data_IF_843394050793
#
_entry.id   IF_843394050793
#
_cell.length_a   1.000
_cell.length_b   1.000
_cell.length_c   1.000
_cell.angle_alpha   90.00
_cell.angle_beta   90.00
_cell.angle_gamma   90.00
#
_symmetry.space_group_name_H-M   'P 1'
#
loop_
_entity.id
_entity.type
_entity.pdbx_description
1 polymer ?
#
# COMPACT_ATOMS: atom_id res chain seq x y z
N UNK A 1 -31.04 -14.62 63.55
CA UNK A 1 -30.48 -13.53 62.75
C UNK A 1 -28.91 -13.68 63.24
N UNK A 2 -28.11 -13.01 62.09
CA UNK A 2 -27.36 -13.30 61.29
C UNK A 2 -25.99 -13.18 61.52
N UNK A 3 -24.69 -13.80 60.81
CA UNK A 3 -24.53 -14.16 59.77
C UNK A 3 -22.96 -13.98 59.31
N UNK A 4 -22.20 -14.71 58.50
CA UNK A 4 -21.22 -13.93 58.23
C UNK A 4 -20.57 -12.81 57.53
N UNK A 5 -19.07 -12.87 57.31
CA UNK A 5 -17.91 -12.81 56.53
C UNK A 5 -16.65 -12.52 56.42
N UNK A 6 -15.59 -12.82 56.23
CA UNK A 6 -14.35 -12.71 56.68
C UNK A 6 -13.98 -10.96 55.98
N UNK A 7 -12.42 -11.16 55.80
CA UNK A 7 -11.53 -9.79 55.25
C UNK A 7 -10.85 -9.78 53.68
N UNK A 8 -10.42 -8.70 53.56
CA UNK A 8 -9.69 -8.94 52.23
C UNK A 8 -9.91 -8.33 50.99
N UNK A 9 -10.24 -6.60 51.10
CA UNK A 9 -9.52 -6.05 49.30
C UNK A 9 -8.72 -4.66 49.54
N UNK A 10 -7.62 -5.96 49.01
CA UNK A 10 -5.99 -5.11 48.73
C UNK A 10 -6.66 -4.70 47.16
N UNK A 11 -7.03 -3.60 46.94
CA UNK A 11 -6.90 -3.02 45.49
C UNK A 11 -5.33 -1.95 45.56
N UNK A 12 -5.07 -2.30 43.80
CA UNK A 12 -3.96 -1.55 43.82
C UNK A 12 -4.49 0.24 43.70
N UNK A 13 -3.40 0.84 44.46
CA UNK A 13 -3.96 2.03 44.53
C UNK A 13 -3.16 2.84 43.36
N UNK A 14 -3.48 3.08 42.29
CA UNK A 14 -2.34 3.60 41.61
C UNK A 14 -2.00 4.88 41.56
N UNK A 15 -1.42 5.57 42.34
CA UNK A 15 -0.62 6.65 42.63
C UNK A 15 -0.80 7.63 41.34
N UNK A 16 -1.77 8.97 41.41
CA UNK A 16 -1.45 10.23 40.79
C UNK A 16 -0.19 10.39 40.07
N UNK A 17 0.53 10.33 39.17
CA UNK A 17 1.58 10.96 38.67
C UNK A 17 1.97 12.18 38.56
N UNK A 18 2.25 13.15 39.23
CA UNK A 18 1.59 14.77 39.46
C UNK A 18 3.28 15.27 37.85
N UNK A 19 2.96 15.98 38.13
CA UNK A 19 3.09 16.58 36.30
C UNK A 19 4.68 17.23 36.85
N UNK A 20 5.79 16.47 36.12
CA UNK A 20 7.19 16.52 36.60
C UNK A 20 7.42 16.62 34.86
N UNK A 21 8.19 18.07 34.94
CA UNK A 21 8.64 19.14 34.40
C UNK A 21 9.69 18.34 33.07
N UNK A 22 9.56 17.86 31.77
CA UNK A 22 10.06 17.39 30.99
C UNK A 22 11.75 17.59 30.42
N UNK A 23 12.73 17.08 31.27
CA UNK A 23 13.70 17.21 31.36
C UNK A 23 14.22 16.10 29.90
N UNK A 24 14.49 17.17 28.78
CA UNK A 24 14.91 16.54 27.46
C UNK A 24 16.09 15.29 27.92
N UNK A 25 16.09 14.23 27.27
CA UNK A 25 16.36 12.94 27.17
C UNK A 25 17.63 13.51 26.52
N UNK A 26 18.75 13.27 26.70
CA UNK A 26 20.39 13.37 26.24
C UNK A 26 20.33 12.56 24.72
N UNK A 27 20.67 13.32 23.56
CA UNK A 27 20.52 12.87 22.44
C UNK A 27 21.56 11.77 22.39
N UNK A 28 21.61 10.82 22.29
CA UNK A 28 22.74 9.58 22.05
C UNK A 28 23.11 9.92 20.76
N UNK A 29 24.54 10.23 20.66
CA UNK A 29 24.76 10.66 19.26
C UNK A 29 25.21 9.50 18.33
N UNK A 30 25.81 8.25 19.06
CA UNK A 30 25.63 7.16 18.32
C UNK A 30 24.62 6.38 18.45
N UNK A 31 23.33 6.93 18.77
CA UNK A 31 22.31 5.83 18.87
C UNK A 31 21.11 6.38 16.98
N UNK A 32 20.31 5.26 17.07
CA UNK A 32 19.45 6.22 15.43
C UNK A 32 18.88 7.45 16.16
N UNK A 33 18.55 8.12 15.12
CA UNK A 33 17.71 9.46 15.20
C UNK A 33 16.27 8.90 15.67
N UNK A 34 15.82 10.59 16.10
CA UNK A 34 14.42 10.35 16.69
C UNK A 34 13.41 9.35 15.09
N UNK A 35 14.35 10.30 13.86
CA UNK A 35 12.87 9.57 12.39
C UNK A 35 13.01 8.62 12.46
N UNK A 36 14.58 7.63 12.76
CA UNK A 36 14.88 5.87 12.28
C UNK A 36 14.46 5.40 13.57
N UNK A 37 13.85 5.83 14.65
CA UNK A 37 13.42 5.12 16.05
C UNK A 37 11.95 5.07 15.36
N UNK A 38 11.17 6.26 14.88
CA UNK A 38 9.68 6.00 14.80
C UNK A 38 9.74 5.36 12.75
N UNK A 39 10.04 5.35 12.31
CA UNK A 39 10.16 4.57 11.04
C UNK A 39 10.63 3.13 11.43
N UNK A 40 11.49 2.55 12.35
CA UNK A 40 11.72 1.11 13.00
C UNK A 40 10.25 1.13 13.65
N UNK A 41 9.73 1.91 14.40
CA UNK A 41 8.63 1.47 14.90
C UNK A 41 7.18 1.20 14.07
N UNK A 42 7.52 1.78 12.99
CA UNK A 42 6.18 2.20 12.00
C UNK A 42 6.57 0.66 11.50
N UNK A 43 7.58 0.16 10.99
CA UNK A 43 7.90 -1.51 10.53
C UNK A 43 7.54 -2.38 10.92
N UNK A 44 7.99 -2.46 12.44
CA UNK A 44 7.23 -3.17 13.46
C UNK A 44 6.17 -3.64 13.65
N UNK A 45 5.50 -2.49 13.74
CA UNK A 45 3.81 -2.07 13.76
C UNK A 45 3.05 -3.16 12.27
N UNK A 46 4.16 -2.46 11.47
CA UNK A 46 3.20 -2.95 10.48
C UNK A 46 3.44 -4.73 10.07
N UNK A 47 4.47 -4.93 9.96
CA UNK A 47 4.57 -6.43 10.01
C UNK A 47 3.70 -7.09 11.36
N UNK A 48 3.68 -6.77 12.44
CA UNK A 48 3.19 -7.47 14.03
C UNK A 48 1.41 -7.43 13.11
N UNK A 49 1.21 -6.35 12.90
CA UNK A 49 -0.58 -6.03 11.99
C UNK A 49 -0.75 -7.00 10.77
N UNK A 50 0.20 -7.08 10.20
CA UNK A 50 0.40 -7.71 8.94
C UNK A 50 0.22 -9.47 9.28
N UNK A 51 0.79 -10.26 10.60
CA UNK A 51 0.91 -11.41 10.92
C UNK A 51 -0.49 -11.67 11.70
N UNK A 52 -0.64 -10.76 12.56
CA UNK A 52 -1.81 -11.13 13.36
C UNK A 52 -3.10 -11.28 12.33
N UNK A 53 -3.36 -10.50 11.33
CA UNK A 53 -4.31 -11.03 10.09
C UNK A 53 -4.09 -12.36 9.63
N UNK A 54 -3.30 -12.68 9.54
CA UNK A 54 -2.27 -13.90 8.72
C UNK A 54 -3.20 -14.80 10.02
N UNK A 55 -2.86 -14.62 10.98
CA UNK A 55 -2.87 -16.14 12.25
C UNK A 55 -4.52 -16.43 12.49
N UNK A 56 -5.25 -15.21 12.08
CA UNK A 56 -6.81 -14.88 12.61
C UNK A 56 -7.25 -15.68 11.31
N UNK A 57 -6.59 -15.45 9.71
CA UNK A 57 -7.02 -16.07 8.68
C UNK A 57 -7.09 -17.60 9.22
N UNK A 58 -5.73 -17.75 8.93
CA UNK A 58 -5.51 -19.47 8.97
C UNK A 58 -6.25 -20.10 10.44
N UNK A 59 -6.24 -19.26 11.24
CA UNK A 59 -7.61 -20.10 12.42
C UNK A 59 -8.48 -20.12 12.14
N UNK A 60 -9.54 -19.07 11.24
CA UNK A 60 -10.92 -19.28 10.78
C UNK A 60 -10.86 -20.34 9.60
N UNK A 61 -10.18 -20.98 9.40
CA UNK A 61 -9.83 -21.80 7.73
C UNK A 61 -9.57 -23.09 8.32
N UNK A 62 -10.85 -23.23 9.37
CA UNK A 62 -10.79 -24.94 9.72
C UNK A 62 -11.69 -25.61 9.18
N UNK A 63 -11.50 -26.13 7.80
CA UNK A 63 -11.93 -27.65 7.22
C UNK A 63 -10.81 -28.40 6.76
N UNK A 64 -10.32 -29.11 7.26
CA UNK A 64 -9.70 -30.37 6.70
C UNK A 64 -9.56 -30.82 5.55
N UNK A 65 -9.82 -30.55 4.57
CA UNK A 65 -9.70 -30.93 3.41
C UNK A 65 -8.93 -30.49 2.16
N UNK A 66 -7.93 -30.19 2.58
CA UNK A 66 -6.39 -29.65 1.77
C UNK A 66 -6.25 -30.84 0.84
N UNK A 67 -5.94 -31.23 -0.32
CA UNK A 67 -5.20 -31.36 -1.23
C UNK A 67 -4.08 -30.68 -1.33
N UNK A 68 -3.08 -31.50 -1.26
CA UNK A 68 -1.52 -30.94 -1.08
C UNK A 68 -1.59 -29.92 -2.26
N UNK A 69 -0.77 -28.84 -2.19
CA UNK A 69 -1.05 -27.68 -3.15
C UNK A 69 -0.26 -27.79 -4.39
N UNK A 70 -1.10 -27.75 -5.53
CA UNK A 70 -0.54 -28.54 -7.03
C UNK A 70 0.75 -27.67 -7.11
N UNK A 71 0.93 -26.54 -6.62
CA UNK A 71 2.55 -26.09 -6.85
C UNK A 71 3.36 -26.04 -5.61
N UNK A 72 4.27 -26.93 -5.54
CA UNK A 72 5.26 -26.75 -4.12
C UNK A 72 5.60 -25.50 -3.76
N UNK A 73 5.37 -25.08 -2.48
CA UNK A 73 5.89 -23.65 -2.03
C UNK A 73 7.49 -23.47 -2.07
N UNK A 74 7.81 -22.08 -2.22
CA UNK A 74 9.08 -21.68 -2.17
C UNK A 74 9.35 -20.85 -0.22
N UNK A 75 9.28 -21.96 0.70
CA UNK A 75 9.09 -21.09 2.06
C UNK A 75 10.43 -20.31 2.25
N UNK A 76 11.31 -19.85 1.25
CA UNK A 76 12.93 -19.14 1.48
C UNK A 76 12.55 -18.03 0.59
N UNK A 77 11.49 -17.59 -0.35
CA UNK A 77 11.82 -16.51 -1.13
C UNK A 77 10.27 -15.99 -0.94
N UNK A 78 10.33 -14.45 -1.80
CA UNK A 78 9.32 -13.77 -1.43
C UNK A 78 9.25 -12.71 -2.60
N UNK A 79 8.21 -11.89 -3.15
CA UNK A 79 8.45 -10.59 -3.44
C UNK A 79 7.35 -9.66 -3.27
N UNK A 80 8.15 -8.69 -3.14
CA UNK A 80 7.53 -7.65 -2.41
C UNK A 80 7.08 -6.39 -3.09
N UNK A 81 6.27 -5.61 -3.50
CA UNK A 81 5.25 -4.78 -4.01
C UNK A 81 4.75 -3.55 -3.93
N UNK A 82 5.25 -2.43 -3.72
CA UNK A 82 5.16 -1.00 -3.56
C UNK A 82 3.71 -0.90 -4.28
N UNK A 83 3.03 -0.46 -3.80
CA UNK A 83 1.61 -0.12 -3.93
C UNK A 83 1.11 0.80 -5.25
N UNK A 84 0.96 2.31 -4.86
CA UNK A 84 1.02 3.62 -5.70
C UNK A 84 1.72 3.66 -6.74
N UNK A 85 1.28 3.86 -7.93
CA UNK A 85 2.11 3.67 -9.34
C UNK A 85 2.87 2.48 -9.57
N UNK A 86 3.28 1.61 -8.43
CA UNK A 86 3.68 0.58 -9.08
C UNK A 86 2.57 -0.81 -9.83
N UNK A 87 1.71 -0.71 -8.19
CA UNK A 87 0.48 -1.95 -8.60
C UNK A 87 -0.72 -0.99 -9.01
N UNK A 88 -0.97 -0.11 -8.14
CA UNK A 88 -2.33 0.51 -8.63
C UNK A 88 -2.02 2.11 -9.50
N UNK A 89 -2.72 2.35 -10.71
CA UNK A 89 -2.32 3.50 -11.11
C UNK A 89 -2.61 4.71 -10.31
N UNK A 90 -1.60 5.98 -9.92
CA UNK A 90 -2.12 6.75 -9.05
C UNK A 90 -1.51 6.29 -7.85
N UNK A 91 -2.19 7.40 -6.65
CA UNK A 91 -2.17 6.85 -5.32
C UNK A 91 -3.73 6.27 -5.21
N UNK A 92 -3.74 5.02 -4.54
CA UNK A 92 -4.64 4.37 -3.52
C UNK A 92 -5.29 5.24 -2.35
N UNK A 93 -4.89 5.89 -1.90
CA UNK A 93 -5.21 7.17 -0.58
C UNK A 93 -6.29 8.31 -1.35
N UNK A 94 -6.15 8.44 -2.51
CA UNK A 94 -7.17 9.52 -3.24
C UNK A 94 -7.78 8.65 -3.68
N UNK A 95 -8.28 7.41 -4.34
CA UNK A 95 -9.16 6.63 -4.80
C UNK A 95 -10.30 6.23 -4.00
N UNK A 96 -9.30 5.89 -2.50
CA UNK A 96 -10.32 5.69 -1.74
C UNK A 96 -10.99 6.80 -0.98
N UNK A 97 -10.12 7.68 -0.27
CA UNK A 97 -10.87 9.39 -0.18
C UNK A 97 -11.86 9.40 -1.35
N UNK A 98 -11.30 9.22 -2.38
CA UNK A 98 -13.17 9.62 -3.61
C UNK A 98 -14.25 8.85 -3.33
N UNK A 99 -13.83 7.42 -2.91
CA UNK A 99 -14.94 6.54 -2.60
C UNK A 99 -15.76 6.89 -1.39
N UNK A 100 -15.04 7.28 -0.41
CA UNK A 100 -15.10 7.69 1.21
C UNK A 100 -16.28 9.27 1.08
N UNK A 101 -15.88 9.95 0.01
CA UNK A 101 -16.17 11.37 -0.39
C UNK A 101 -17.81 10.74 -0.74
N UNK A 102 -17.91 10.10 -2.31
CA UNK A 102 -19.14 9.79 -2.43
C UNK A 102 -20.36 9.00 -1.74
N UNK A 103 -19.66 8.58 -0.74
CA UNK A 103 -20.26 7.68 0.24
C UNK A 103 -20.80 9.15 1.86
N UNK A 104 -20.74 10.27 1.13
CA UNK A 104 -20.91 11.40 2.59
C UNK A 104 -19.80 10.77 3.79
N UNK A 105 -19.08 10.26 3.81
CA UNK A 105 -18.12 9.55 4.84
C UNK A 105 -17.60 10.72 5.97
N UNK A 106 -17.11 11.72 4.48
CA UNK A 106 -16.07 12.91 5.35
C UNK A 106 -16.84 13.65 5.09
N UNK A 107 -16.93 14.70 6.36
CA UNK A 107 -17.39 16.11 6.76
C UNK A 107 -16.87 17.09 5.60
N UNK A 108 -17.64 17.97 5.57
CA UNK A 108 -17.82 19.37 4.92
C UNK A 108 -16.09 19.52 5.11
N UNK A 109 -15.63 19.81 6.36
CA UNK A 109 -14.37 20.09 6.64
C UNK A 109 -12.82 19.37 5.79
N UNK A 110 -13.85 18.21 6.01
CA UNK A 110 -12.44 17.18 5.43
C UNK A 110 -12.28 16.91 4.01
N UNK A 111 -13.48 17.38 3.46
CA UNK A 111 -13.25 17.60 1.83
C UNK A 111 -12.69 19.03 1.23
N UNK A 112 -12.69 20.15 2.38
CA UNK A 112 -11.93 21.46 2.10
C UNK A 112 -10.38 21.59 2.52
N UNK A 113 -10.12 20.65 3.77
CA UNK A 113 -9.14 20.70 3.41
C UNK A 113 -8.27 19.33 2.30
N UNK A 114 -8.93 17.79 2.06
CA UNK A 114 -8.28 17.43 0.94
C UNK A 114 -8.33 18.39 -0.91
N UNK A 115 -9.53 19.29 -0.71
CA UNK A 115 -9.05 20.03 -1.75
C UNK A 115 -7.97 21.02 -1.85
N UNK A 116 -7.67 21.49 -0.96
CA UNK A 116 -6.66 22.69 -0.73
C UNK A 116 -5.39 21.59 -0.29
N UNK A 117 -5.14 20.71 0.06
CA UNK A 117 -3.86 20.13 -0.76
C UNK A 117 -3.29 18.95 -1.45
N UNK A 118 -4.79 18.94 -2.35
CA UNK A 118 -4.98 18.43 -3.95
C UNK A 118 -4.37 19.77 -4.74
N UNK A 119 -4.82 20.78 -4.39
CA UNK A 119 -4.39 22.36 -5.07
C UNK A 119 -2.98 22.72 -4.80
N UNK A 120 -2.85 22.78 -3.21
CA UNK A 120 -1.27 22.93 -3.31
C UNK A 120 -0.74 22.07 -4.22
N UNK A 121 -0.96 20.91 -3.82
CA UNK A 121 0.32 19.90 -4.44
C UNK A 121 0.72 20.24 -6.17
N UNK A 122 -0.64 20.63 -6.72
CA UNK A 122 -0.94 20.68 -8.24
C UNK A 122 0.13 22.48 -8.70
N UNK A 123 0.20 23.12 -7.54
CA UNK A 123 0.54 24.30 -7.58
C UNK A 123 1.85 24.48 -6.89
N UNK A 124 2.64 24.05 -6.38
CA UNK A 124 4.11 23.86 -5.59
C UNK A 124 4.66 22.37 -6.11
N UNK A 125 4.53 21.49 -6.42
CA UNK A 125 5.12 20.58 -7.07
C UNK A 125 5.92 19.76 -5.65
N UNK A 126 6.29 20.43 -4.74
CA UNK A 126 6.91 19.57 -4.06
C UNK A 126 5.74 19.59 -2.46
N UNK A 127 6.10 18.34 -1.99
CA UNK A 127 5.89 18.24 -0.22
C UNK A 127 6.92 19.47 0.54
N UNK A 128 6.61 20.48 1.13
CA UNK A 128 7.41 21.05 2.58
C UNK A 128 7.62 20.12 3.42
N UNK A 129 8.99 20.23 3.84
CA UNK A 129 9.14 19.03 4.74
C UNK A 129 9.13 19.80 6.28
N UNK A 130 8.36 20.65 6.48
CA UNK A 130 8.72 21.48 7.61
C UNK A 130 7.25 21.70 8.48
N UNK A 131 6.68 20.82 7.54
CA UNK A 131 4.54 20.54 8.21
C UNK A 131 4.18 19.42 8.23
N UNK A 132 5.15 18.08 8.15
CA UNK A 132 4.43 16.62 8.30
C UNK A 132 4.24 16.49 10.14
N UNK A 133 4.94 16.90 10.80
CA UNK A 133 3.93 16.41 12.37
C UNK A 133 2.53 17.36 12.43
N UNK A 134 2.51 18.45 12.12
CA UNK A 134 1.06 18.67 12.63
C UNK A 134 -0.35 18.63 11.09
N UNK A 135 0.65 17.99 9.82
CA UNK A 135 -0.23 16.99 8.84
C UNK A 135 -0.51 15.88 9.16
N UNK A 136 -0.01 15.12 9.82
CA UNK A 136 0.22 13.56 10.58
C UNK A 136 -1.57 13.31 11.25
N UNK A 137 -0.76 14.09 12.40
CA UNK A 137 -2.44 14.08 13.30
C UNK A 137 -3.63 14.59 12.76
N UNK A 138 -3.82 15.79 11.95
CA UNK A 138 -4.75 16.20 11.09
C UNK A 138 -5.80 15.11 10.12
N UNK A 139 -4.69 14.32 9.46
CA UNK A 139 -4.82 13.18 8.10
C UNK A 139 -5.40 12.07 8.99
N UNK A 140 -5.75 11.65 9.95
CA UNK A 140 -6.05 10.63 10.53
C UNK A 140 -7.31 11.11 11.58
N UNK A 141 -7.86 12.33 11.90
CA UNK A 141 -8.69 12.64 12.31
C UNK A 141 -9.90 12.52 11.69
N UNK A 142 -10.45 12.18 10.34
CA UNK A 142 -11.50 12.16 9.69
C UNK A 142 -11.55 10.00 10.31
N UNK A 143 -10.78 9.29 10.29
CA UNK A 143 -10.90 8.06 11.51
C UNK A 143 -11.00 8.34 12.84
N UNK A 144 -10.95 8.77 13.48
CA UNK A 144 -10.96 8.81 14.93
C UNK A 144 -12.36 8.72 15.24
N UNK A 145 -12.45 7.97 16.55
CA UNK A 145 -13.26 7.33 16.49
C UNK A 145 -14.16 6.30 15.95
N UNK A 146 -13.80 6.30 14.65
CA UNK A 146 -14.24 4.84 13.64
C UNK A 146 -14.18 3.39 14.04
N UNK A 147 -15.02 2.82 13.60
CA UNK A 147 -14.60 1.38 13.63
C UNK A 147 -13.45 0.79 12.48
N UNK A 148 -12.74 -0.30 13.04
CA UNK A 148 -11.88 -0.81 12.03
C UNK A 148 -12.53 -1.25 11.28
N UNK A 149 -13.31 -2.35 11.07
CA UNK A 149 -14.61 -3.69 10.78
C UNK A 149 -15.43 -2.86 9.62
N UNK A 150 -15.91 -1.51 10.12
CA UNK A 150 -16.59 -0.59 9.43
C UNK A 150 -15.47 -0.19 7.77
N UNK A 151 -14.32 0.76 8.26
CA UNK A 151 -13.25 1.09 7.27
C UNK A 151 -12.79 -0.16 6.42
N UNK A 152 -12.90 -1.30 6.78
CA UNK A 152 -12.32 -2.10 6.23
C UNK A 152 -13.53 -2.68 5.22
N UNK A 153 -14.98 -2.62 5.49
CA UNK A 153 -15.45 -2.93 4.70
C UNK A 153 -15.80 -2.18 3.48
N UNK A 154 -15.52 -0.41 3.90
CA UNK A 154 -15.78 0.35 3.14
C UNK A 154 -14.45 0.35 2.12
N UNK A 155 -13.40 -0.10 2.55
CA UNK A 155 -12.09 -0.47 1.81
C UNK A 155 -12.54 -1.65 0.37
N UNK A 156 -13.44 -2.60 0.61
CA UNK A 156 -13.90 -3.66 -0.31
C UNK A 156 -14.35 -2.86 -1.31
N UNK A 157 -15.67 -2.39 -0.78
CA UNK A 157 -16.60 -1.63 -1.79
C UNK A 157 -15.59 -0.86 -2.32
N UNK A 158 -14.88 0.19 -2.04
CA UNK A 158 -14.08 1.04 -3.04
C UNK A 158 -12.86 0.35 -4.02
N UNK A 159 -12.67 -0.73 -3.68
CA UNK A 159 -11.72 -1.62 -4.23
C UNK A 159 -12.88 -2.12 -5.42
N UNK A 160 -13.85 -2.94 -5.25
CA UNK A 160 -14.82 -3.14 -6.27
C UNK A 160 -14.53 -2.08 -7.39
N UNK A 161 -15.59 -1.11 -6.84
CA UNK A 161 -15.99 0.55 -7.62
C UNK A 161 -14.81 1.24 -8.56
N UNK A 162 -13.71 1.21 -7.49
CA UNK A 162 -12.74 2.32 -8.04
C UNK A 162 -11.17 1.48 -8.48
N UNK A 163 -10.89 0.58 -7.14
CA UNK A 163 -9.34 0.43 -7.76
C UNK A 163 -9.06 -0.90 -8.61
N UNK A 164 -10.37 -1.24 -8.55
CA UNK A 164 -9.96 -2.40 -9.82
C UNK A 164 -9.17 -2.08 -10.95
N UNK A 165 -10.15 -1.18 -11.62
CA UNK A 165 -9.82 -0.77 -12.55
C UNK A 165 -8.43 -0.19 -12.82
N UNK A 166 -7.91 0.77 -12.03
CA UNK A 166 -6.74 1.70 -11.91
C UNK A 166 -5.40 0.47 -11.53
N UNK A 167 -5.69 -1.27 -10.72
CA UNK A 167 -4.78 -2.01 -11.33
C UNK A 167 -3.51 -2.00 -12.57
N UNK A 168 -2.66 -2.45 -12.48
CA UNK A 168 -1.77 -2.42 -13.79
C UNK A 168 -2.07 -3.78 -13.96
N UNK A 169 -2.08 -4.31 -15.12
CA UNK A 169 -2.33 -5.80 -15.57
C UNK A 169 -0.80 -6.07 -15.57
N UNK A 170 0.49 -5.27 -15.83
CA UNK A 170 2.00 -6.12 -15.95
C UNK A 170 2.18 -6.07 -14.46
N UNK A 171 1.64 -5.49 -13.82
CA UNK A 171 2.35 -5.71 -12.51
C UNK A 171 1.38 -6.66 -11.66
N UNK A 172 0.29 -6.97 -11.78
CA UNK A 172 -0.53 -7.68 -11.49
C UNK A 172 -0.19 -9.40 -12.00
N UNK A 173 0.71 -9.44 -13.46
CA UNK A 173 1.02 -10.39 -13.80
C UNK A 173 2.55 -11.05 -13.44
N UNK A 174 3.24 -9.72 -12.79
CA UNK A 174 4.39 -10.24 -12.14
C UNK A 174 4.44 -11.00 -10.84
N UNK A 175 3.13 -10.07 -9.74
CA UNK A 175 2.48 -10.62 -8.87
C UNK A 175 2.36 -12.22 -9.02
N UNK A 176 1.49 -12.71 -9.94
CA UNK A 176 0.60 -14.22 -10.59
C UNK A 176 2.64 -14.75 -10.45
N UNK A 177 3.06 -14.48 -11.71
CA UNK A 177 4.53 -15.03 -11.69
C UNK A 177 5.12 -15.44 -10.50
N UNK A 178 5.01 -14.52 -9.65
CA UNK A 178 5.28 -15.26 -8.32
C UNK A 178 4.86 -16.23 -7.66
N UNK A 179 3.53 -16.20 -7.41
CA UNK A 179 2.42 -17.39 -6.93
C UNK A 179 2.34 -18.19 -7.33
N UNK A 180 2.73 -18.34 -9.16
CA UNK A 180 2.82 -19.48 -9.67
C UNK A 180 3.94 -20.52 -9.90
N UNK A 181 5.40 -19.60 -8.84
CA UNK A 181 6.51 -20.00 -8.54
C UNK A 181 6.46 -20.63 -7.45
N UNK A 182 5.31 -20.48 -6.46
CA UNK A 182 5.18 -20.91 -5.37
C UNK A 182 5.60 -19.89 -4.33
N UNK A 183 5.77 -18.82 -4.40
CA UNK A 183 6.22 -17.41 -3.66
C UNK A 183 5.49 -17.13 -2.88
N UNK A 184 5.85 -16.39 -2.24
CA UNK A 184 4.82 -15.51 -1.52
C UNK A 184 5.12 -13.93 -1.68
N UNK A 185 3.93 -13.46 -2.27
CA UNK A 185 3.70 -11.87 -2.38
C UNK A 185 2.99 -11.45 -1.92
N UNK A 186 3.72 -9.94 -1.27
CA UNK A 186 3.64 -9.15 -1.02
C UNK A 186 2.96 -7.50 -0.90
N UNK A 187 2.48 -6.97 -0.52
CA UNK A 187 2.31 -5.69 -1.03
C UNK A 187 3.00 -4.76 0.41
N UNK A 188 3.78 -3.66 0.26
CA UNK A 188 4.41 -2.80 1.22
C UNK A 188 4.21 -1.49 0.69
N UNK A 189 3.34 -0.49 1.41
CA UNK A 189 2.62 0.61 1.18
C UNK A 189 2.91 1.77 2.19
N UNK A 190 2.92 3.16 1.86
CA UNK A 190 2.56 4.54 2.80
C UNK A 190 1.05 4.31 3.26
N UNK A 191 0.36 3.66 2.26
CA UNK A 191 -1.40 3.37 2.08
C UNK A 191 -1.90 2.63 3.58
N UNK A 192 -3.12 2.90 4.26
CA UNK A 192 -3.33 2.06 5.41
C UNK A 192 -3.36 0.66 5.20
N UNK A 193 -3.15 0.17 6.18
CA UNK A 193 -2.78 -1.23 6.52
C UNK A 193 -3.93 -1.82 5.79
N UNK A 194 -5.43 -1.44 6.18
CA UNK A 194 -6.41 -2.48 6.54
C UNK A 194 -7.10 -2.16 5.03
N UNK A 195 -7.00 -0.71 4.17
CA UNK A 195 -6.97 -0.89 2.48
C UNK A 195 -5.75 -1.53 1.37
N UNK A 196 -4.24 -1.62 2.40
CA UNK A 196 -3.79 -2.61 1.79
C UNK A 196 -3.94 -4.17 1.29
N UNK A 197 -4.47 -4.60 2.86
CA UNK A 197 -4.70 -5.83 3.01
C UNK A 197 -6.36 -5.88 2.01
N UNK A 198 -6.99 -5.28 1.98
CA UNK A 198 -8.17 -5.74 1.30
C UNK A 198 -7.44 -5.45 -0.36
N UNK A 199 -6.41 -4.99 -1.14
CA UNK A 199 -5.84 -5.30 -2.10
C UNK A 199 -5.40 -6.82 -2.64
N UNK A 200 -4.34 -6.79 -1.20
CA UNK A 200 -3.69 -8.18 -1.12
C UNK A 200 -4.73 -9.15 -1.27
N UNK A 201 -5.78 -9.23 -0.80
CA UNK A 201 -7.10 -10.25 -0.07
C UNK A 201 -7.48 -10.24 -1.72
N UNK A 202 -8.00 -9.62 -2.44
CA UNK A 202 -9.36 -9.22 -3.80
C UNK A 202 -7.81 -9.90 -4.88
N UNK A 203 -6.65 -9.54 -5.05
CA UNK A 203 -5.41 -10.13 -5.92
C UNK A 203 -5.05 -11.57 -5.38
N UNK A 204 -5.58 -12.31 -4.54
CA UNK A 204 -4.90 -13.55 -3.94
C UNK A 204 -3.52 -13.36 -3.93
N UNK A 205 -3.07 -12.28 -3.27
CA UNK A 205 -1.88 -12.15 -2.32
C UNK A 205 -1.46 -12.77 -0.99
N UNK A 206 -0.46 -13.61 -0.88
CA UNK A 206 -0.60 -13.63 0.89
C UNK A 206 -0.32 -12.24 1.68
N UNK A 207 -0.27 -11.50 1.38
CA UNK A 207 -0.59 -10.33 2.36
C UNK A 207 -0.59 -8.69 2.55
N UNK A 208 -0.72 -7.91 3.07
CA UNK A 208 -0.03 -6.72 2.98
C UNK A 208 1.25 -5.86 4.57
N UNK A 209 1.81 -5.04 4.28
CA UNK A 209 2.47 -4.05 5.20
C UNK A 209 2.14 -2.80 4.63
N UNK A 210 1.75 -2.20 5.73
CA UNK A 210 0.86 -0.51 5.30
C UNK A 210 1.25 0.52 6.51
N UNK A 211 1.10 1.22 6.20
CA UNK A 211 1.02 2.24 7.61
C UNK A 211 -0.09 1.81 8.50
N UNK A 212 0.13 1.81 10.23
CA UNK A 212 -0.59 1.77 11.05
C UNK A 212 -1.09 2.44 11.49
N UNK A 213 -2.32 2.91 11.65
CA UNK A 213 -3.31 3.97 12.76
C UNK A 213 -3.74 3.21 13.95
N UNK A 214 -3.36 3.86 15.05
CA UNK A 214 -3.54 2.80 16.18
C UNK A 214 -5.02 2.31 16.70
N UNK A 215 -5.20 1.67 17.10
CA UNK A 215 -6.62 1.48 17.18
C UNK A 215 -7.17 0.71 18.73
N UNK A 216 -7.95 1.16 19.74
CA UNK A 216 -8.49 0.79 20.68
C UNK A 216 -9.93 0.02 20.94
N UNK A 217 -9.81 -1.45 21.31
CA UNK A 217 -11.50 -1.95 21.04
C UNK A 217 -12.15 -1.55 20.01
N UNK A 218 -11.36 -2.23 19.02
CA UNK A 218 -11.94 -2.58 17.66
C UNK A 218 -12.62 -0.62 16.92
N UNK A 219 -11.77 0.48 17.58
CA UNK A 219 -12.02 2.11 17.12
C UNK A 219 -10.60 2.67 17.23
N UNK A 220 -10.25 3.45 16.02
CA UNK A 220 -9.28 4.15 15.74
C UNK A 220 -9.21 5.33 16.71
N UNK A 221 -7.78 5.42 17.55
CA UNK A 221 -7.30 6.62 18.33
C UNK A 221 -7.22 7.65 18.05
N UNK A 222 -7.04 7.90 15.89
CA UNK A 222 -6.58 8.76 15.57
C UNK A 222 -5.39 9.13 15.43
N UNK A 223 -4.44 8.39 15.95
CA UNK A 223 -3.33 8.35 15.82
C UNK A 223 -1.90 7.20 14.71
N UNK A 224 -0.94 7.45 14.70
CA UNK A 224 -0.10 6.39 14.37
C UNK A 224 0.55 5.94 15.35
N UNK A 225 1.04 4.19 15.02
CA UNK A 225 1.64 3.69 15.73
C UNK A 225 3.23 4.21 14.57
N UNK A 226 4.06 4.92 15.49
CA UNK A 226 5.49 5.24 14.65
C UNK A 226 4.57 6.32 13.67
N UNK A 227 5.74 6.05 12.33
CA UNK A 227 4.92 6.86 11.06
C UNK A 227 4.38 6.46 10.21
N UNK A 228 4.53 7.38 9.06
CA UNK A 228 3.86 6.52 7.44
C UNK A 228 5.14 5.69 7.25
N UNK A 229 4.68 4.42 6.82
CA UNK A 229 5.13 3.33 5.91
C UNK A 229 6.16 3.49 5.06
N UNK A 230 7.14 3.97 5.05
CA UNK A 230 7.68 5.26 3.94
C UNK A 230 9.36 4.62 4.48
N UNK A 231 9.80 4.82 2.73
CA UNK A 231 11.83 5.05 2.90
C UNK A 231 12.46 3.94 4.10
N UNK A 232 13.08 3.68 4.92
CA UNK A 232 13.64 3.14 6.10
C UNK A 232 12.75 2.31 6.50
N UNK A 233 11.44 2.78 6.86
CA UNK A 233 10.03 1.94 7.70
C UNK A 233 9.81 0.89 6.71
N UNK A 234 9.46 1.02 5.48
CA UNK A 234 9.55 0.00 4.41
C UNK A 234 10.64 -1.11 4.73
N UNK A 235 12.03 -0.66 4.12
CA UNK A 235 12.80 -1.62 4.04
C UNK A 235 12.98 -2.78 5.34
N UNK A 236 12.73 -1.44 6.78
CA UNK A 236 12.32 -2.46 8.09
C UNK A 236 11.40 -3.20 8.33
N UNK A 237 10.40 -3.15 7.72
CA UNK A 237 9.24 -4.24 8.13
C UNK A 237 9.25 -5.15 7.05
N UNK A 238 9.99 -5.21 5.66
CA UNK A 238 10.36 -6.36 4.58
C UNK A 238 11.34 -7.19 5.84
N UNK A 239 12.33 -6.22 6.47
CA UNK A 239 12.99 -7.11 6.89
C UNK A 239 12.81 -7.89 8.74
N UNK A 240 12.13 -6.96 9.53
CA UNK A 240 10.96 -7.50 10.10
C UNK A 240 10.17 -8.92 9.44
N UNK A 241 9.54 -8.78 7.81
CA UNK A 241 8.98 -9.73 8.14
C UNK A 241 9.90 -11.23 7.63
N UNK A 242 10.84 -10.97 6.82
CA UNK A 242 11.73 -11.74 6.06
C UNK A 242 12.36 -12.56 7.47
N UNK A 243 12.86 -12.18 8.86
CA UNK A 243 13.35 -12.98 10.20
C UNK A 243 12.08 -14.19 10.53
N UNK A 244 10.80 -13.56 10.70
CA UNK A 244 9.51 -14.62 10.87
C UNK A 244 9.07 -15.56 9.87
N UNK A 245 9.29 -14.99 8.84
CA UNK A 245 8.62 -15.48 7.98
C UNK A 245 10.02 -16.92 7.38
N UNK A 246 11.37 -17.01 7.51
CA UNK A 246 12.55 -17.45 7.48
C UNK A 246 13.37 -17.45 5.82
N UNK A 247 12.54 -15.79 5.38
CA UNK A 247 12.66 -15.72 4.01
C UNK A 247 14.16 -15.16 3.74
N UNK A 248 14.75 -15.84 2.65
CA UNK A 248 16.38 -15.59 2.47
C UNK A 248 16.20 -14.33 1.51
N UNK A 249 16.67 -12.83 1.61
CA UNK A 249 16.03 -11.52 1.00
C UNK A 249 17.02 -12.10 -0.38
N UNK A 250 18.11 -12.44 -0.19
CA UNK A 250 18.98 -12.22 -1.76
C UNK A 250 18.09 -13.37 -2.81
N UNK A 251 17.17 -14.03 -2.46
CA UNK A 251 15.88 -15.21 -3.32
C UNK A 251 15.19 -13.96 -3.50
N UNK A 252 14.70 -13.01 -3.04
CA UNK A 252 13.51 -12.33 -3.05
C UNK A 252 13.99 -11.25 -4.03
N UNK A 253 12.27 -10.99 -4.32
CA UNK A 253 12.47 -9.32 -5.91
C UNK A 253 11.31 -8.59 -4.69
N UNK A 254 12.24 -7.31 -5.12
CA UNK A 254 11.17 -5.84 -4.64
C UNK A 254 10.71 -5.29 -6.18
N UNK A 255 9.59 -4.74 -5.93
CA UNK A 255 9.07 -4.16 -7.22
C UNK A 255 8.32 -2.54 -6.73
N UNK A 256 9.00 -1.16 -6.88
CA UNK A 256 8.74 -0.01 -7.03
C UNK A 256 8.96 1.41 -7.57
N UNK A 257 8.12 2.21 -7.91
CA UNK A 257 7.94 2.74 -8.90
C UNK A 257 9.15 4.32 -8.17
N UNK A 258 9.34 4.69 -6.84
CA UNK A 258 9.70 5.70 -6.29
C UNK A 258 10.99 5.42 -5.99
N UNK A 259 11.71 6.68 -5.90
CA UNK A 259 13.56 6.21 -5.63
C UNK A 259 13.19 6.55 -4.40
N UNK A 260 12.26 6.82 -2.77
CA UNK A 260 11.99 6.59 -1.70
C UNK A 260 12.38 5.15 -1.12
N UNK A 261 11.79 4.38 -2.16
CA UNK A 261 11.31 2.64 -1.90
C UNK A 261 12.82 2.46 -2.29
N UNK A 262 14.72 2.65 -2.35
CA UNK A 262 15.56 2.45 -2.69
C UNK A 262 16.19 1.32 -1.82
N UNK A 263 16.19 1.85 -0.21
CA UNK A 263 16.51 0.91 0.65
C UNK A 263 15.72 -0.58 0.57
N UNK A 264 14.25 -0.33 0.22
CA UNK A 264 14.10 -1.40 0.51
C UNK A 264 14.41 -2.73 -1.08
N UNK A 265 13.99 -1.72 -1.96
CA UNK A 265 14.82 -2.55 -2.78
C UNK A 265 15.96 -3.01 -3.19
N UNK A 266 16.92 -2.32 -2.16
CA UNK A 266 18.42 -2.28 -1.88
C UNK A 266 18.65 -4.05 -1.06
N UNK A 267 17.96 -4.01 -0.15
CA UNK A 267 17.63 -5.20 0.46
C UNK A 267 17.39 -7.13 0.10
N UNK A 268 17.05 -7.13 -1.41
CA UNK A 268 16.44 -7.83 -1.77
C UNK A 268 17.33 -8.73 -3.05
N UNK A 269 17.42 -9.83 -3.53
CA UNK A 269 18.35 -9.96 -4.62
C UNK A 269 18.44 -9.77 -6.01
N UNK A 270 16.80 -9.21 -6.13
CA UNK A 270 16.22 -9.07 -7.47
C UNK A 270 15.53 -7.36 -7.47
N UNK A 271 15.64 -6.66 -7.57
CA UNK A 271 15.52 -5.10 -7.78
C UNK A 271 14.65 -4.68 -9.16
N UNK A 272 13.41 -4.65 -9.09
CA UNK A 272 12.73 -4.56 -10.58
C UNK A 272 11.88 -2.39 -10.05
N UNK A 273 12.47 -1.42 -11.24
CA UNK A 273 11.88 -0.39 -11.09
C UNK A 273 10.49 -0.19 -12.35
N UNK A 274 9.63 -0.33 -11.04
CA UNK A 274 8.22 0.03 -12.12
C UNK A 274 7.71 0.75 -12.39
N UNK A 275 7.35 1.58 -13.62
CA UNK A 275 6.80 3.26 -13.87
C UNK A 275 7.21 4.05 -13.00
N UNK A 276 9.24 3.96 -12.99
CA UNK A 276 9.80 5.14 -12.14
C UNK A 276 9.69 6.58 -12.23
N UNK A 277 9.78 6.91 -11.32
CA UNK A 277 9.82 8.61 -11.64
C UNK A 277 11.60 8.68 -11.74
N UNK A 278 12.28 10.06 -11.81
CA UNK A 278 12.95 10.09 -12.73
C UNK A 278 14.36 10.10 -12.18
N UNK A 279 14.39 9.98 -10.65
CA UNK A 279 15.19 9.36 -10.10
C UNK A 279 15.52 8.12 -9.57
N UNK A 280 14.64 6.94 -9.59
CA UNK A 280 14.62 6.00 -9.36
C UNK A 280 15.15 5.16 -11.11
N UNK A 281 14.57 6.10 -11.57
CA UNK A 281 15.40 5.61 -13.23
C UNK A 281 16.67 5.95 -13.66
N UNK A 282 17.26 6.84 -13.26
CA UNK A 282 18.70 7.18 -13.15
C UNK A 282 19.54 5.98 -12.36
N UNK A 283 19.07 6.07 -11.28
CA UNK A 283 19.57 5.05 -10.26
C UNK A 283 19.23 3.40 -10.62
N UNK A 284 18.21 3.12 -10.77
CA UNK A 284 18.40 1.92 -12.00
C UNK A 284 19.06 1.52 -13.25
N UNK A 285 19.44 2.69 -14.05
CA UNK A 285 20.14 2.57 -14.98
C UNK A 285 21.67 2.15 -14.85
N UNK A 286 21.99 3.19 -13.34
CA UNK A 286 23.16 3.21 -13.15
C UNK A 286 23.68 1.61 -12.25
N UNK A 287 22.62 1.11 -11.32
CA UNK A 287 23.18 -0.35 -10.86
C UNK A 287 22.54 -1.71 -11.70
N UNK A 288 21.95 -1.27 -12.95
CA UNK A 288 21.91 -2.48 -13.87
C UNK A 288 20.03 -3.11 -13.16
N UNK A 289 19.69 -2.40 -12.75
CA UNK A 289 18.18 -2.96 -12.59
C UNK A 289 17.43 -3.02 -13.43
N UNK A 290 16.49 -3.81 -13.62
CA UNK A 290 15.68 -4.29 -14.56
C UNK A 290 14.57 -2.66 -14.37
N UNK A 291 13.87 -2.13 -15.75
CA UNK A 291 12.80 -1.25 -15.73
C UNK A 291 11.63 -1.27 -16.52
N UNK A 292 10.66 -1.78 -15.93
CA UNK A 292 9.24 -1.97 -17.02
C UNK A 292 8.56 -0.48 -16.97
N UNK A 293 8.36 0.15 -17.97
CA UNK A 293 7.28 1.03 -17.92
C UNK A 293 5.92 0.30 -18.46
N UNK A 294 5.22 0.08 -17.91
CA UNK A 294 3.83 0.28 -18.78
C UNK A 294 2.96 1.18 -18.86
N UNK A 295 3.55 2.50 -18.69
CA UNK A 295 2.47 4.22 -19.02
C UNK A 295 2.64 3.90 -20.87
N UNK A 296 3.79 3.30 -21.10
CA UNK A 296 4.27 3.66 -22.79
C UNK A 296 3.11 2.55 -23.18
N UNK A 297 2.96 1.79 -22.54
CA UNK A 297 2.01 0.68 -23.38
C UNK A 297 0.89 1.06 -24.13
N UNK A 298 0.37 1.87 -22.58
CA UNK A 298 -1.11 2.53 -22.63
C UNK A 298 -1.01 3.67 -23.83
N UNK A 299 0.42 4.41 -24.09
CA UNK A 299 -0.17 5.70 -24.57
C UNK A 299 -0.13 5.06 -26.36
N UNK A 300 0.93 4.39 -26.25
CA UNK A 300 1.24 3.42 -27.69
C UNK A 300 -0.65 3.07 -28.41
N UNK A 301 -1.51 2.20 -27.15
CA UNK A 301 -2.66 1.82 -27.48
C UNK A 301 -3.59 3.10 -27.49
N UNK A 302 -3.52 4.12 -26.86
CA UNK A 302 -4.48 5.14 -27.16
C UNK A 302 -4.51 6.52 -28.58
N UNK A 303 -2.88 6.05 -28.75
CA UNK A 303 -2.37 6.78 -29.86
C UNK A 303 -3.44 5.49 -31.41
N UNK A 304 -3.01 4.83 -31.47
CA UNK A 304 -2.66 3.73 -32.56
C UNK A 304 -3.80 3.15 -32.66
N UNK A 305 -4.88 2.89 -31.91
CA UNK A 305 -6.67 2.72 -32.37
C UNK A 305 -7.32 3.88 -32.69
N UNK A 306 -7.14 5.03 -32.61
CA UNK A 306 -7.66 6.35 -33.24
C UNK A 306 -7.15 5.82 -34.66
N UNK A 307 -5.69 5.86 -35.19
CA UNK A 307 -5.16 6.20 -36.23
C UNK A 307 -5.42 5.41 -37.08
N UNK A 308 -5.65 4.12 -36.56
CA UNK A 308 -6.23 2.95 -37.43
C UNK A 308 -7.45 2.93 -38.04
N UNK A 309 -8.35 2.94 -36.73
CA UNK A 309 -9.35 3.62 -37.66
C UNK A 309 -9.72 4.58 -38.69
N UNK A 310 -9.29 5.45 -38.64
CA UNK A 310 -9.49 6.72 -39.65
C UNK A 310 -8.80 6.13 -40.63
N UNK A 311 -7.51 5.86 -41.00
CA UNK A 311 -6.72 4.93 -41.94
C UNK A 311 -7.64 3.93 -42.22
N UNK A 312 -7.96 2.94 -41.34
CA UNK A 312 -9.27 1.97 -42.26
C UNK A 312 -10.66 2.81 -42.16
N UNK A 313 -11.23 3.60 -42.25
CA UNK A 313 -12.54 4.20 -43.01
C UNK A 313 -12.05 4.85 -44.12
N UNK A 314 -10.82 5.82 -44.14
CA UNK A 314 -10.79 6.58 -45.39
C UNK A 314 -9.88 5.02 -46.51
N UNK A 315 -9.26 4.13 -46.25
CA UNK A 315 -9.29 2.94 -47.21
C UNK A 315 -10.61 2.16 -47.79
N UNK A 316 -11.11 2.00 -46.54
CA UNK A 316 -12.70 1.34 -46.79
C UNK A 316 -13.40 2.63 -47.76
N UNK A 317 -13.94 3.84 -47.69
CA UNK A 317 -14.21 4.68 -47.90
C UNK A 317 -14.04 4.39 -50.00
N UNK A 318 -12.31 4.67 -50.10
CA UNK A 318 -11.96 4.79 -51.35
C UNK A 318 -11.86 3.35 -52.11
N UNK A 319 -11.57 2.48 -51.17
CA UNK A 319 -12.12 0.81 -52.48
C UNK A 319 -13.75 0.90 -52.40
N UNK A 320 -14.29 1.04 -52.14
CA UNK A 320 -15.83 1.28 -51.99
C UNK A 320 -16.20 2.58 -53.34
N UNK A 321 -15.29 3.46 -53.59
CA UNK A 321 -15.82 4.33 -54.30
C UNK A 321 -14.99 3.92 -55.77
N UNK A 322 -14.05 3.27 -55.94
CA UNK A 322 -13.43 2.62 -57.06
C UNK A 322 -14.41 1.20 -57.02
N UNK A 323 -15.18 0.76 -56.48
CA UNK A 323 -15.87 -0.77 -57.21
C UNK A 323 -17.10 0.02 -57.27
N UNK A 324 -17.26 0.99 -56.89
CA UNK A 324 -18.70 1.74 -57.57
C UNK A 324 -18.37 2.41 -58.59
N UNK A 325 -17.26 3.10 -59.21
CA UNK A 325 -16.74 3.17 -60.28
C UNK A 325 -16.95 2.31 -61.37
N UNK A 326 -16.93 1.41 -61.57
CA UNK A 326 -16.54 0.08 -61.87
C UNK A 326 -17.81 -0.26 -62.31
N UNK A 327 -18.53 -0.45 -61.65
CA UNK A 327 -20.22 -0.57 -62.05
C UNK A 327 -20.91 0.47 -62.60
N UNK A 328 -20.75 1.52 -62.49
CA UNK A 328 -21.38 2.77 -63.54
C UNK A 328 -21.14 2.61 -64.76
N UNK A 329 -19.78 1.83 -65.28
CA UNK A 329 -18.51 2.18 -66.60
C UNK A 329 -18.26 0.42 -67.35
N UNK A 330 -19.44 -0.88 -66.74
CA UNK A 330 -19.47 -1.65 -67.41
C UNK A 330 -21.15 -1.94 -68.08
#
# INVERSE_FOLDING_TARGET
MPGQSGPDGSGPVVGRLSAGTSRRRPRNPLGPTEAEVRANLAGEASAEAAFALHEAEANSALEPDTEQPAIPRDLTAAAFFDVDNTMVQGASIVHFARGLAARKYLNTSDLVDFAWKQMKFRVTGKESSNDVASGREKALSFIAGRSTAELARLGEEIYDEIIFEKIWPGTRALAQMHLDAGQQVWLVTATPLELAQVIAKRLGLTGALGTVAESENGLFTGRLVGDILHGMGKAHAVRTLAIREGLNLKRCTAYSDSHNDVPMLSLVGTAVAINPDSDLRELAKNRGWEIRDFRTARKAAKVGVPTALVLGAAGGALAAAITRRRELLG
#
